data_IF_702345016662
#
_entry.id   IF_702345016662
#
_cell.length_a   1.000
_cell.length_b   1.000
_cell.length_c   1.000
_cell.angle_alpha   90.00
_cell.angle_beta   90.00
_cell.angle_gamma   90.00
#
_symmetry.space_group_name_H-M   'P 1'
#
loop_
_entity.id
_entity.type
_entity.pdbx_description
1 polymer ?
#
# COMPACT_ATOMS: atom_id res chain seq x y z
N UNK A 1 5.25 -13.14 7.26
CA UNK A 1 3.90 -12.90 6.42
C UNK A 1 3.94 -14.20 5.40
N UNK A 2 3.23 -14.75 4.52
CA UNK A 2 3.47 -15.60 3.63
C UNK A 2 3.48 -14.87 2.45
N UNK A 3 4.51 -15.34 1.39
CA UNK A 3 5.24 -14.75 -0.20
C UNK A 3 5.26 -15.83 -0.79
N UNK A 4 4.78 -15.30 -2.27
CA UNK A 4 4.69 -16.07 -3.63
C UNK A 4 6.34 -15.85 -3.89
N UNK A 5 7.11 -16.29 -4.77
CA UNK A 5 8.30 -16.04 -5.58
C UNK A 5 7.81 -15.67 -7.02
N UNK A 6 8.83 -14.67 -7.60
CA UNK A 6 8.47 -14.53 -8.89
C UNK A 6 9.32 -15.26 -9.87
N UNK A 7 8.62 -16.26 -10.86
CA UNK A 7 9.52 -17.09 -11.76
C UNK A 7 9.88 -15.94 -12.33
N UNK A 8 11.46 -15.46 -12.70
CA UNK A 8 11.80 -14.17 -13.83
C UNK A 8 12.09 -15.09 -15.08
N UNK A 9 12.09 -16.18 -14.87
CA UNK A 9 12.02 -16.93 -16.34
C UNK A 9 10.83 -16.56 -17.50
N UNK A 10 9.46 -16.76 -16.77
CA UNK A 10 8.62 -16.52 -17.40
C UNK A 10 7.78 -15.22 -17.04
N UNK A 11 8.45 -14.27 -16.00
CA UNK A 11 7.67 -12.74 -16.00
C UNK A 11 8.02 -12.16 -17.24
N UNK A 12 6.87 -11.19 -18.14
CA UNK A 12 6.83 -10.16 -18.88
C UNK A 12 7.70 -9.25 -18.53
N UNK A 13 8.12 -8.70 -17.38
CA UNK A 13 8.75 -7.52 -17.02
C UNK A 13 10.34 -7.93 -16.51
N UNK A 14 10.53 -9.43 -16.30
CA UNK A 14 11.74 -9.31 -16.20
C UNK A 14 12.78 -8.50 -16.60
N UNK A 15 12.97 -7.86 -17.75
CA UNK A 15 13.67 -7.24 -18.35
C UNK A 15 14.01 -5.73 -18.09
N UNK A 16 12.61 -5.12 -18.17
CA UNK A 16 12.20 -3.93 -17.36
C UNK A 16 12.67 -3.86 -16.06
N UNK A 17 12.14 -4.68 -15.07
CA UNK A 17 12.50 -4.88 -14.01
C UNK A 17 14.37 -4.97 -13.97
N UNK A 18 15.06 -5.57 -14.34
CA UNK A 18 16.72 -5.54 -14.53
C UNK A 18 16.97 -4.50 -15.06
N UNK A 19 16.85 -3.62 -15.92
CA UNK A 19 17.07 -2.43 -16.32
C UNK A 19 16.76 -0.99 -15.26
N UNK A 20 15.58 -1.27 -14.65
CA UNK A 20 15.32 -0.13 -13.69
C UNK A 20 15.90 -0.18 -12.10
N UNK A 21 16.28 -1.87 -11.97
CA UNK A 21 17.08 -1.60 -10.32
C UNK A 21 18.48 -2.03 -10.28
N UNK A 22 19.41 -2.01 -11.57
CA UNK A 22 20.54 -2.15 -11.80
C UNK A 22 21.02 -1.65 -12.70
N UNK A 23 20.86 -0.98 -13.53
CA UNK A 23 21.22 0.19 -14.50
C UNK A 23 20.34 1.15 -14.69
N UNK A 24 19.55 1.42 -14.77
CA UNK A 24 19.09 3.21 -14.07
C UNK A 24 17.81 3.38 -12.99
N UNK A 25 18.62 3.06 -12.01
CA UNK A 25 17.98 3.18 -10.47
C UNK A 25 16.74 4.53 -10.56
N UNK A 26 15.73 4.33 -10.69
CA UNK A 26 14.83 5.42 -10.90
C UNK A 26 13.24 5.03 -10.24
N UNK A 27 12.87 6.26 -9.84
CA UNK A 27 11.35 6.19 -9.26
C UNK A 27 10.61 7.09 -9.69
N UNK A 28 9.28 7.60 -9.64
CA UNK A 28 8.23 8.27 -9.74
C UNK A 28 7.64 8.77 -9.19
N UNK A 29 7.04 10.06 -9.10
CA UNK A 29 5.52 10.43 -8.62
C UNK A 29 4.47 10.77 -9.38
N UNK A 30 3.14 10.97 -9.03
CA UNK A 30 2.27 11.56 -9.65
C UNK A 30 1.26 11.91 -8.50
N UNK A 31 0.82 13.12 -8.70
CA UNK A 31 -0.81 13.72 -8.51
C UNK A 31 -1.94 13.78 -8.82
N UNK A 32 -2.56 13.24 -8.28
CA UNK A 32 -3.96 13.36 -8.98
C UNK A 32 -5.63 13.93 -7.82
N UNK A 33 -5.94 14.89 -8.36
CA UNK A 33 -7.61 14.39 -7.33
C UNK A 33 -8.30 13.68 -7.56
N UNK A 34 -8.67 13.21 -6.27
CA UNK A 34 -10.16 12.02 -6.33
C UNK A 34 -10.60 12.48 -5.57
N UNK A 35 -11.98 12.12 -6.85
CA UNK A 35 -13.40 12.93 -6.41
C UNK A 35 -14.13 11.99 -4.70
N UNK A 36 -14.11 12.85 -3.83
CA UNK A 36 -14.77 12.12 -2.56
C UNK A 36 -16.06 12.09 -2.01
N UNK A 37 -16.71 13.22 -2.92
CA UNK A 37 -18.15 13.57 -2.68
C UNK A 37 -19.14 12.63 -2.22
N UNK A 38 -18.51 11.31 -3.15
CA UNK A 38 -19.90 10.24 -2.21
C UNK A 38 -19.22 9.25 -1.12
N UNK A 39 -17.98 9.62 -1.11
CA UNK A 39 -17.12 8.85 -0.08
C UNK A 39 -17.76 9.79 1.21
N UNK A 40 -17.32 11.46 1.50
CA UNK A 40 -18.09 12.04 2.22
C UNK A 40 -19.65 11.84 2.43
N UNK A 41 -20.36 11.62 1.67
CA UNK A 41 -21.89 11.27 1.96
C UNK A 41 -22.37 10.04 2.39
N UNK A 42 -21.27 9.17 2.32
CA UNK A 42 -21.71 7.66 2.62
C UNK A 42 -21.06 7.99 4.41
N UNK A 43 -19.65 8.49 4.40
CA UNK A 43 -19.68 8.67 6.03
C UNK A 43 -20.11 9.10 6.91
N UNK A 44 -20.74 10.59 6.70
CA UNK A 44 -21.53 11.29 7.14
C UNK A 44 -22.80 10.15 7.94
N UNK A 45 -22.98 9.33 6.88
CA UNK A 45 -24.15 7.97 7.08
C UNK A 45 -23.70 7.05 8.48
N UNK A 46 -22.32 6.96 8.18
CA UNK A 46 -21.60 5.70 9.10
C UNK A 46 -20.99 6.23 10.88
N UNK A 47 -20.64 5.30 11.41
CA UNK A 47 -19.65 5.60 12.56
C UNK A 47 -18.35 6.05 12.12
N UNK A 48 -17.74 5.82 10.97
CA UNK A 48 -16.26 6.16 10.83
C UNK A 48 -15.72 7.34 10.53
N UNK A 49 -14.38 7.20 11.12
CA UNK A 49 -13.64 8.87 10.88
C UNK A 49 -12.92 8.32 9.66
N UNK A 50 -12.51 9.76 8.64
CA UNK A 50 -11.97 10.08 7.40
C UNK A 50 -11.05 9.12 7.22
N UNK A 51 -10.05 9.41 8.49
CA UNK A 51 -8.20 9.30 8.30
C UNK A 51 -8.44 7.26 8.33
N UNK A 52 -8.78 6.52 9.14
CA UNK A 52 -8.44 5.69 9.38
C UNK A 52 -9.17 4.56 8.05
N UNK A 53 -10.69 5.52 7.48
CA UNK A 53 -11.09 4.73 6.20
C UNK A 53 -10.30 5.34 5.20
N UNK A 54 -9.76 6.12 4.89
CA UNK A 54 -8.28 6.62 3.72
C UNK A 54 -7.66 5.11 4.08
N UNK A 55 -7.12 5.10 4.88
CA UNK A 55 -6.12 4.05 5.46
C UNK A 55 -6.90 2.95 4.81
N UNK A 56 -7.61 2.14 5.14
CA UNK A 56 -8.03 1.33 5.09
C UNK A 56 -8.68 0.90 3.18
N UNK A 57 -8.89 1.85 2.80
CA UNK A 57 -9.06 1.90 1.43
C UNK A 57 -7.83 1.79 0.22
N UNK A 58 -7.26 2.39 0.84
CA UNK A 58 -5.69 2.24 0.34
C UNK A 58 -4.90 0.97 0.35
N UNK A 59 -5.16 0.78 1.36
CA UNK A 59 -4.56 -0.94 2.10
C UNK A 59 -5.62 -1.76 1.18
N UNK A 60 -7.11 -1.96 0.79
CA UNK A 60 -7.64 -2.66 -0.04
C UNK A 60 -7.12 -2.57 -1.46
N UNK A 61 -6.78 -1.26 -1.81
CA UNK A 61 -6.73 -0.98 -3.29
C UNK A 61 -4.98 -1.60 -3.23
N UNK A 62 -4.26 -1.57 -2.35
CA UNK A 62 -2.92 -2.20 -2.86
C UNK A 62 -2.45 -3.58 -2.60
N UNK A 63 -3.22 -4.14 -1.71
CA UNK A 63 -3.99 -5.17 -1.47
C UNK A 63 -4.34 -5.82 -2.66
N UNK A 64 -5.07 -5.88 -3.51
CA UNK A 64 -5.62 -5.80 -5.00
C UNK A 64 -4.60 -6.42 -6.20
N UNK A 65 -3.34 -5.95 -5.54
CA UNK A 65 -2.69 -5.81 -6.82
C UNK A 65 -1.04 -5.80 -6.50
N UNK A 66 -0.64 -6.88 -6.89
CA UNK A 66 0.76 -8.10 -6.72
C UNK A 66 1.86 -6.55 -6.83
N UNK A 67 1.86 -5.93 -7.93
CA UNK A 67 2.50 -5.09 -7.95
C UNK A 67 3.41 -4.02 -6.64
N UNK A 68 2.27 -3.96 -6.11
CA UNK A 68 1.96 -2.71 -4.97
C UNK A 68 2.53 -3.51 -3.65
N UNK A 69 3.09 -5.17 -3.75
CA UNK A 69 3.63 -5.62 -2.68
C UNK A 69 4.71 -6.85 -3.06
N UNK A 70 5.50 -6.22 -4.27
CA UNK A 70 6.59 -6.50 -4.41
C UNK A 70 7.81 -6.20 -3.40
N UNK A 71 8.59 -7.48 -2.93
CA UNK A 71 9.63 -6.56 -2.56
C UNK A 71 10.94 -7.91 -2.51
N UNK A 72 12.41 -7.25 -2.65
CA UNK A 72 13.29 -8.78 -2.39
C UNK A 72 13.67 -8.95 -0.85
N UNK A 73 13.55 -10.15 -1.49
CA UNK A 73 13.86 -11.13 -0.22
C UNK A 73 14.51 -12.50 -0.18
N UNK A 74 15.75 -12.67 0.50
CA UNK A 74 16.72 -13.58 0.06
C UNK A 74 17.61 -13.58 -0.87
N UNK A 75 17.40 -12.08 -2.25
CA UNK A 75 18.25 -12.25 -3.56
C UNK A 75 16.82 -13.11 -4.45
N UNK A 76 15.86 -13.06 -3.69
CA UNK A 76 14.65 -13.50 -4.38
C UNK A 76 13.78 -12.14 -4.86
N UNK A 77 12.89 -11.79 -5.77
CA UNK A 77 12.00 -11.35 -6.17
C UNK A 77 10.59 -12.27 -5.33
N UNK A 78 9.91 -11.71 -5.04
CA UNK A 78 8.54 -11.96 -4.39
C UNK A 78 7.47 -10.94 -4.19
N UNK A 79 5.91 -11.50 -3.73
CA UNK A 79 5.37 -10.50 -3.78
C UNK A 79 4.68 -11.15 -2.43
N UNK A 80 4.31 -10.18 -1.81
CA UNK A 80 3.43 -10.82 -0.15
C UNK A 80 2.34 -11.33 -0.37
N UNK A 81 1.67 -12.23 0.14
CA UNK A 81 0.23 -12.21 -0.09
C UNK A 81 -0.98 -11.23 0.79
N UNK A 82 -0.10 -10.26 1.58
CA UNK A 82 -0.83 -9.25 2.14
C UNK A 82 0.09 -8.10 2.45
N UNK A 83 -0.20 -6.69 2.65
CA UNK A 83 0.51 -6.11 2.99
C UNK A 83 -0.26 -5.15 4.16
N UNK A 84 0.68 -4.64 4.86
CA UNK A 84 -0.15 -3.79 6.22
C UNK A 84 0.11 -2.31 5.64
N UNK A 85 -1.03 -1.82 6.40
CA UNK A 85 -0.03 -0.16 6.18
C UNK A 85 0.35 0.20 7.37
N UNK A 86 1.24 1.31 6.86
CA UNK A 86 2.10 2.20 8.15
C UNK A 86 1.47 3.40 7.61
N UNK A 87 1.29 4.01 8.64
CA UNK A 87 0.02 5.71 8.90
C UNK A 87 1.21 6.69 9.73
N UNK A 88 0.87 7.58 9.43
CA UNK A 88 1.45 9.00 10.10
C UNK A 88 0.69 9.15 11.31
N UNK A 89 0.88 9.38 12.70
CA UNK A 89 -0.07 9.98 14.01
C UNK A 89 0.60 11.20 14.31
N UNK A 90 -0.05 12.38 14.57
CA UNK A 90 0.26 13.54 14.83
C UNK A 90 0.07 13.97 16.28
N UNK A 91 1.31 14.68 17.02
CA UNK A 91 1.56 14.67 17.88
C UNK A 91 1.33 16.55 18.66
N UNK A 92 -0.04 17.04 18.93
CA UNK A 92 -0.09 18.06 18.58
C UNK A 92 0.70 18.88 19.75
N UNK A 93 0.91 18.23 20.89
CA UNK A 93 1.60 19.17 21.66
C UNK A 93 3.63 19.06 21.30
N UNK A 94 3.62 18.35 21.31
CA UNK A 94 5.11 18.21 20.09
C UNK A 94 5.78 18.93 19.13
N UNK A 95 4.25 18.95 18.30
CA UNK A 95 4.32 19.03 16.82
C UNK A 95 5.05 17.98 15.78
N UNK A 96 5.47 17.01 16.40
CA UNK A 96 5.68 15.26 15.53
C UNK A 96 4.89 14.53 15.47
N UNK A 97 5.69 13.64 14.42
CA UNK A 97 4.49 12.65 14.29
C UNK A 97 5.16 10.73 14.70
N UNK A 98 4.69 9.96 14.72
CA UNK A 98 4.82 9.01 14.79
C UNK A 98 4.29 7.61 13.27
N UNK A 99 5.05 6.99 13.00
CA UNK A 99 4.76 5.91 12.12
C UNK A 99 4.18 4.44 13.04
N UNK A 100 2.63 4.18 12.76
CA UNK A 100 2.26 3.46 13.20
C UNK A 100 1.42 2.40 12.44
N UNK A 101 1.66 0.85 12.30
CA UNK A 101 1.26 0.09 11.97
C UNK A 101 0.08 -0.69 12.73
N UNK A 102 -0.95 -1.09 11.80
CA UNK A 102 -1.84 -1.91 12.05
C UNK A 102 -2.07 -3.82 10.96
N UNK A 103 -2.25 -4.74 11.32
CA UNK A 103 -2.87 -5.78 10.33
C UNK A 103 -4.37 -4.98 9.64
N UNK A 104 -3.81 -5.58 8.31
CA UNK A 104 -5.19 -5.36 7.45
C UNK A 104 -6.12 -6.77 7.24
N UNK A 105 -7.26 -6.06 7.08
CA UNK A 105 -8.31 -6.98 7.60
C UNK A 105 -9.01 -6.68 5.80
N UNK A 106 -10.07 -7.77 5.37
CA UNK A 106 -10.89 -7.30 4.09
C UNK A 106 -12.04 -6.84 4.65
N UNK A 107 -12.37 -7.04 5.45
CA UNK A 107 -13.88 -6.41 6.54
C UNK A 107 -13.20 -5.15 6.95
N UNK A 108 -14.31 -4.77 6.40
CA UNK A 108 -13.78 -2.71 7.25
C UNK A 108 -13.84 -2.34 8.63
N UNK A 109 -14.85 -3.75 9.32
CA UNK A 109 -15.07 -3.45 10.62
C UNK A 109 -14.21 -4.17 11.66
N UNK A 110 -13.58 -5.50 11.05
CA UNK A 110 -12.62 -5.74 11.93
C UNK A 110 -11.24 -5.01 11.71
N UNK A 111 -10.73 -4.19 10.45
CA UNK A 111 -9.92 -3.19 10.25
C UNK A 111 -10.18 -2.02 11.50
#
# INVERSE_FOLDING_TARGET
MNFTRIDLNTWNRREHFALYRQQIKCGFSLTTKLDITALRTALAKTGYKFYPLMIYLISRAVNQFPEFRMAMKDNELIYWEQSDPVFTVFHKETETFSALSCRYFPDLSEF
#
